data_IF_207974006534
#
_entry.id   IF_207974006534
#
_cell.length_a   1.000
_cell.length_b   1.000
_cell.length_c   1.000
_cell.angle_alpha   90.00
_cell.angle_beta   90.00
_cell.angle_gamma   90.00
#
_symmetry.space_group_name_H-M   'P 1'
#
loop_
_entity.id
_entity.type
_entity.pdbx_description
1 polymer ?
#
# COMPACT_ATOMS: atom_id res chain seq x y z
N UNK A 1 -12.96 18.93 6.39
CA UNK A 1 -13.16 17.81 4.88
C UNK A 1 -12.61 16.71 4.81
N UNK A 2 -12.84 15.86 4.58
CA UNK A 2 -11.66 14.79 3.93
C UNK A 2 -11.52 14.40 2.49
N UNK A 3 -10.70 13.71 2.35
CA UNK A 3 -10.36 13.20 0.95
C UNK A 3 -10.51 11.33 0.57
N UNK A 4 -11.25 11.05 0.00
CA UNK A 4 -10.83 9.41 -0.51
C UNK A 4 -9.63 9.61 -0.83
N UNK A 5 -9.27 8.11 -0.86
CA UNK A 5 -7.83 7.87 -1.13
C UNK A 5 -7.87 6.13 -1.95
N UNK A 6 -6.64 5.84 -2.12
CA UNK A 6 -6.81 4.13 -2.31
C UNK A 6 -5.40 3.64 -2.35
N UNK A 7 -5.38 2.17 -1.16
CA UNK A 7 -4.15 1.24 -0.91
C UNK A 7 -3.94 0.30 -0.99
N UNK A 8 -2.99 -0.18 -2.18
CA UNK A 8 -3.07 -1.65 -2.32
C UNK A 8 -2.32 -2.94 -1.21
N UNK A 9 -2.56 -3.66 -0.90
CA UNK A 9 -1.78 -4.36 0.50
C UNK A 9 -0.84 -5.61 -0.57
N UNK A 10 0.30 -5.11 0.42
CA UNK A 10 1.51 -5.70 0.07
C UNK A 10 2.28 -7.12 0.78
N UNK A 11 2.07 -8.19 0.70
CA UNK A 11 2.52 -9.34 1.69
C UNK A 11 4.00 -8.81 1.72
N UNK A 12 4.56 -8.33 0.39
CA UNK A 12 6.24 -8.29 1.02
C UNK A 12 6.88 -6.73 1.03
N UNK A 13 7.72 -6.54 2.21
CA UNK A 13 8.11 -5.64 1.70
C UNK A 13 7.80 -4.80 3.59
N UNK A 14 8.41 -3.55 3.76
CA UNK A 14 8.27 -2.48 4.92
C UNK A 14 6.90 -2.53 5.75
N UNK A 15 6.08 -2.25 4.20
CA UNK A 15 5.05 -1.52 4.74
C UNK A 15 3.84 -2.47 4.25
N UNK A 16 2.62 -2.71 5.05
CA UNK A 16 2.01 -3.86 4.28
C UNK A 16 0.92 -3.25 3.50
N UNK A 17 1.08 -1.82 3.37
CA UNK A 17 0.02 -1.51 2.14
C UNK A 17 0.65 -0.12 1.59
N UNK A 18 0.68 0.10 -0.05
CA UNK A 18 0.74 1.43 -0.47
C UNK A 18 0.75 2.34 0.11
N UNK A 19 1.53 3.47 -0.12
CA UNK A 19 0.98 4.69 0.04
C UNK A 19 -0.36 5.48 -0.42
N UNK A 20 -1.60 6.01 0.38
CA UNK A 20 -2.64 6.33 -0.24
C UNK A 20 -2.50 7.29 -1.46
N UNK A 21 -3.05 6.84 -2.52
CA UNK A 21 -3.18 7.29 -4.09
C UNK A 21 -4.84 8.06 -4.10
N UNK A 22 -4.59 9.11 -5.65
CA UNK A 22 -5.91 9.51 -5.96
C UNK A 22 -6.90 8.41 -6.51
N UNK A 23 -6.00 6.94 -7.19
CA UNK A 23 -6.79 6.36 -7.56
C UNK A 23 -6.27 4.94 -7.62
N UNK A 24 -7.53 3.67 -7.67
CA UNK A 24 -6.86 2.51 -7.61
C UNK A 24 -5.71 1.74 -8.02
N UNK A 25 -5.78 2.25 -9.67
CA UNK A 25 -4.79 1.99 -10.58
C UNK A 25 -2.78 2.86 -9.73
N UNK A 26 -3.28 3.83 -9.65
CA UNK A 26 -2.51 4.25 -9.01
C UNK A 26 -1.80 3.49 -7.38
N UNK A 27 -2.75 3.50 -6.82
CA UNK A 27 -2.36 2.18 -5.63
C UNK A 27 -1.37 1.03 -6.04
N UNK A 28 -1.80 0.49 -6.95
CA UNK A 28 -1.57 -0.94 -7.55
C UNK A 28 0.00 -0.75 -7.94
N UNK A 29 0.20 0.49 -8.91
CA UNK A 29 1.59 1.25 -9.17
C UNK A 29 2.58 1.59 -7.99
N UNK A 30 1.61 1.65 -6.89
CA UNK A 30 2.36 2.33 -6.15
C UNK A 30 3.34 1.21 -4.72
N UNK A 31 2.07 -0.01 -5.02
CA UNK A 31 2.67 -1.32 -4.57
C UNK A 31 3.48 -1.91 -5.15
N UNK A 32 3.55 -2.07 -6.54
CA UNK A 32 4.48 -2.73 -7.51
C UNK A 32 5.82 -1.97 -7.26
N UNK A 33 5.82 -0.88 -7.32
CA UNK A 33 6.86 0.07 -6.74
C UNK A 33 8.01 -0.88 -5.61
N UNK A 34 7.03 -0.57 -4.65
CA UNK A 34 7.37 -1.09 -3.47
C UNK A 34 8.12 -2.52 -3.41
N UNK A 35 7.25 -3.27 -3.88
CA UNK A 35 7.57 -4.86 -3.76
C UNK A 35 8.71 -5.02 -4.57
N UNK A 36 9.03 -4.42 -5.65
CA UNK A 36 10.18 -4.70 -6.65
C UNK A 36 11.46 -3.64 -6.37
N UNK A 37 11.41 -2.84 -5.34
CA UNK A 37 12.73 -2.19 -4.46
C UNK A 37 13.02 -3.74 -3.58
N UNK A 38 12.07 -4.10 -2.68
CA UNK A 38 12.08 -5.15 -2.18
C UNK A 38 13.15 -6.83 -3.03
N UNK A 39 12.59 -7.32 -4.29
CA UNK A 39 13.04 -8.07 -4.67
C UNK A 39 14.09 -7.79 -5.52
N UNK A 40 14.61 -6.36 -6.17
CA UNK A 40 15.65 -6.05 -6.53
C UNK A 40 17.00 -5.87 -5.38
N UNK A 41 16.34 -5.43 -4.15
CA UNK A 41 17.07 -5.20 -2.81
C UNK A 41 17.44 -6.76 -2.53
N UNK A 42 17.46 -7.79 -2.76
CA UNK A 42 17.74 -9.28 -2.85
C UNK A 42 18.25 -9.49 -3.48
N UNK A 43 17.95 -9.11 -4.90
CA UNK A 43 19.04 -9.47 -6.04
C UNK A 43 20.47 -8.85 -5.91
N UNK A 44 20.40 -7.84 -4.81
CA UNK A 44 21.74 -7.25 -4.74
C UNK A 44 21.86 -5.51 -6.13
N UNK A 45 20.55 -5.42 -6.45
CA UNK A 45 20.52 -4.44 -7.54
C UNK A 45 20.26 -3.17 -7.21
N UNK A 46 21.80 -2.19 -7.65
CA UNK A 46 21.57 -0.72 -7.97
C UNK A 46 20.82 -0.59 -8.69
N UNK A 47 19.75 0.50 -8.18
CA UNK A 47 18.76 1.86 -8.98
C UNK A 47 18.75 2.99 -9.10
N UNK A 48 19.09 3.88 -10.38
CA UNK A 48 19.12 5.37 -10.12
C UNK A 48 17.50 5.90 -9.61
N UNK A 49 17.98 7.17 -9.71
CA UNK A 49 17.19 8.15 -9.08
C UNK A 49 16.22 7.59 -10.44
N UNK A 50 15.19 7.96 -10.33
CA UNK A 50 13.78 7.96 -11.41
C UNK A 50 13.21 6.39 -11.36
N UNK A 51 13.73 5.81 -10.31
CA UNK A 51 13.33 4.12 -10.52
C UNK A 51 12.07 3.89 -10.97
N UNK A 52 10.96 4.29 -10.64
CA UNK A 52 9.62 3.86 -11.04
C UNK A 52 9.95 3.73 -13.01
N UNK A 53 10.76 4.83 -13.71
CA UNK A 53 10.35 4.58 -15.31
C UNK A 53 12.05 3.54 -15.35
N UNK A 54 13.07 3.30 -15.22
CA UNK A 54 13.88 2.46 -14.82
C UNK A 54 13.36 1.25 -14.27
N UNK A 55 12.85 0.71 -13.73
CA UNK A 55 12.17 -0.62 -13.37
C UNK A 55 11.39 -1.02 -14.50
N UNK A 56 10.51 -0.26 -14.97
CA UNK A 56 9.81 -1.18 -15.87
C UNK A 56 10.52 -1.12 -17.78
N UNK A 57 11.33 -0.30 -17.71
CA UNK A 57 12.17 -0.17 -18.85
C UNK A 57 13.26 -1.15 -18.93
N UNK A 58 14.14 -1.70 -17.61
CA UNK A 58 14.71 -2.65 -17.63
C UNK A 58 14.56 -4.43 -16.60
N UNK A 59 13.30 -3.85 -15.81
CA UNK A 59 12.74 -5.08 -15.27
C UNK A 59 11.50 -5.66 -15.19
N UNK A 60 11.36 -5.78 -16.59
CA UNK A 60 9.50 -5.70 -16.23
C UNK A 60 9.35 -7.06 -15.99
N UNK A 61 10.26 -8.68 -15.89
CA UNK A 61 10.28 -9.59 -14.91
C UNK A 61 9.57 -9.46 -13.40
N UNK A 62 10.74 -8.29 -12.41
CA UNK A 62 10.20 -8.09 -11.78
C UNK A 62 8.86 -6.99 -11.40
N UNK A 63 8.89 -6.66 -12.71
CA UNK A 63 7.61 -5.85 -12.20
C UNK A 63 6.22 -7.02 -12.38
N UNK A 64 6.34 -8.03 -13.15
CA UNK A 64 5.07 -9.03 -13.00
C UNK A 64 5.82 -10.10 -11.84
N UNK A 65 6.33 -10.44 -11.31
CA UNK A 65 6.88 -11.18 -10.29
C UNK A 65 6.06 -10.08 -8.66
N UNK A 66 6.32 -9.07 -8.90
CA UNK A 66 5.84 -7.96 -7.85
C UNK A 66 3.88 -8.06 -7.73
N UNK A 67 3.58 -8.60 -9.22
CA UNK A 67 2.05 -8.87 -8.71
C UNK A 67 1.85 -10.10 -7.74
N UNK A 68 2.78 -10.88 -7.35
CA UNK A 68 1.94 -12.55 -7.17
C UNK A 68 2.04 -11.66 -5.39
N UNK A 69 2.72 -10.87 -4.92
CA UNK A 69 2.59 -10.39 -3.64
C UNK A 69 1.92 -8.77 -3.30
N UNK A 70 0.78 -8.21 -4.51
CA UNK A 70 -0.38 -7.58 -4.58
C UNK A 70 -1.48 -7.89 -4.25
N UNK A 71 -2.11 -8.00 -3.08
CA UNK A 71 -3.42 -8.39 -2.56
C UNK A 71 -4.67 -7.32 -3.16
N UNK A 72 -5.88 -6.75 -2.36
CA UNK A 72 -6.49 -6.07 -2.84
C UNK A 72 -6.20 -4.19 -2.14
N UNK A 73 -7.35 -3.95 -3.35
CA UNK A 73 -7.12 -2.58 -3.09
C UNK A 73 -7.94 -2.07 -2.09
N UNK A 74 -7.85 -1.69 -1.27
CA UNK A 74 -8.55 -0.35 0.10
C UNK A 74 -8.89 0.82 -0.33
N UNK A 75 -10.14 1.18 -0.22
CA UNK A 75 -10.51 2.95 -0.22
C UNK A 75 -10.36 3.08 1.29
N UNK A 76 -9.74 4.33 1.31
CA UNK A 76 -9.57 5.08 2.39
C UNK A 76 -9.62 6.66 2.86
N UNK A 77 -10.20 7.11 4.03
CA UNK A 77 -10.61 8.48 4.00
C UNK A 77 -9.31 9.08 4.77
N UNK A 78 -8.41 9.82 4.50
CA UNK A 78 -7.88 10.81 4.50
C UNK A 78 -8.37 12.28 5.26
N UNK A 79 -7.63 12.72 6.27
CA UNK A 79 -8.18 14.44 6.29
C UNK A 79 -7.39 15.17 5.22
N UNK A 80 -7.87 16.34 5.22
CA UNK A 80 -7.48 17.21 4.23
C UNK A 80 -5.94 17.67 4.54
N UNK A 81 -5.47 18.22 5.55
CA UNK A 81 -4.37 18.41 5.77
C UNK A 81 -3.40 17.69 6.16
N UNK A 82 -3.99 15.80 6.37
CA UNK A 82 -2.81 14.76 6.77
C UNK A 82 -2.61 14.64 5.22
N UNK A 83 -1.10 14.42 5.62
CA UNK A 83 0.35 13.85 4.83
C UNK A 83 -0.10 12.08 4.34
N UNK A 84 -0.42 11.98 2.76
CA UNK A 84 -0.27 10.52 2.55
C UNK A 84 0.68 9.44 3.75
N UNK A 85 1.83 9.77 4.07
CA UNK A 85 3.00 9.36 4.57
C UNK A 85 2.61 9.12 5.93
N UNK A 86 1.89 10.19 6.69
CA UNK A 86 1.72 9.99 7.70
C UNK A 86 0.19 9.38 8.06
N UNK A 87 -1.08 9.33 7.02
CA UNK A 87 -1.77 8.32 7.14
C UNK A 87 -1.16 6.82 6.73
N UNK A 88 -0.19 6.66 6.04
CA UNK A 88 0.54 5.24 5.96
C UNK A 88 1.12 4.76 7.56
N UNK A 89 1.88 5.92 8.01
CA UNK A 89 2.66 5.31 9.28
C UNK A 89 1.75 4.93 10.23
N UNK A 90 0.49 5.54 10.23
CA UNK A 90 -0.76 5.60 11.42
C UNK A 90 -1.27 3.96 10.88
N UNK A 91 -2.03 3.99 9.98
CA UNK A 91 -2.43 3.04 9.08
C UNK A 91 -1.84 1.56 9.33
N UNK A 92 -0.49 1.46 8.92
CA UNK A 92 0.65 0.23 8.90
C UNK A 92 1.42 -0.16 10.32
N UNK A 93 1.04 0.48 11.28
CA UNK A 93 1.46 0.61 12.49
C UNK A 93 0.53 -0.05 13.26
N UNK A 94 -0.25 0.07 13.27
CA UNK A 94 -1.42 0.14 14.01
C UNK A 94 -1.34 -1.70 14.12
N UNK A 95 -1.45 -2.50 15.25
CA UNK A 95 -1.91 -3.04 15.72
C UNK A 95 -3.34 -3.48 15.50
N UNK A 96 -4.06 -2.58 14.94
CA UNK A 96 -5.89 -2.40 14.65
C UNK A 96 -6.08 -3.72 13.96
N UNK A 97 -6.13 -4.63 14.37
CA UNK A 97 -7.23 -5.81 13.94
C UNK A 97 -7.63 -6.47 15.53
N UNK A 98 -7.53 -5.37 16.46
CA UNK A 98 -8.38 -5.39 17.37
C UNK A 98 -9.43 -4.80 18.27
N UNK A 99 -9.26 -3.49 17.50
CA UNK A 99 -10.38 -2.70 17.68
C UNK A 99 -11.72 -2.65 16.79
N UNK A 100 -11.31 -2.64 15.60
CA UNK A 100 -12.49 -1.95 14.40
C UNK A 100 -13.15 -3.87 14.51
N UNK A 101 -12.94 -4.88 14.72
CA UNK A 101 -13.46 -6.24 14.93
C UNK A 101 -14.32 -5.72 16.41
N UNK A 102 -14.20 -5.05 17.35
CA UNK A 102 -15.20 -5.09 18.34
C UNK A 102 -16.37 -4.09 18.23
N UNK A 103 -16.21 -3.18 17.37
CA UNK A 103 -17.42 -2.03 17.53
C UNK A 103 -18.69 -2.43 16.08
N UNK A 104 -18.20 -3.89 15.38
CA UNK A 104 -19.36 -5.01 15.03
C UNK A 104 -20.12 -5.97 15.25
N UNK A 105 -19.36 -6.09 16.77
CA UNK A 105 -19.55 -7.17 17.62
C UNK A 105 -20.87 -6.72 18.86
N UNK A 106 -21.22 -5.39 18.95
CA UNK A 106 -21.96 -4.68 20.01
C UNK A 106 -23.09 -4.09 19.32
N UNK A 107 -22.79 -3.88 17.39
CA UNK A 107 -23.99 -3.91 17.16
C UNK A 107 -25.62 -3.81 16.88
N UNK A 108 -25.73 -5.05 16.99
CA UNK A 108 -27.14 -5.30 16.52
C UNK A 108 -28.04 -6.09 17.47
N UNK A 109 -28.65 -5.53 18.91
CA UNK A 109 -29.65 -6.08 19.41
C UNK A 109 -30.98 -4.87 19.92
N UNK A 110 -31.70 -4.65 18.32
CA UNK A 110 -32.95 -4.58 18.81
C UNK A 110 -33.85 -5.44 18.76
N UNK A 111 -34.49 -6.12 19.77
CA UNK A 111 -35.62 -6.66 20.33
C UNK A 111 -35.50 -6.59 21.94
#
# INVERSE_FOLDING_TARGET
>A
MVKTRYMAHTSLGFWSFSRPQTTPEKAIRAAENQVSRILLDRLGVTYPIGFAAWLRSNHPDVVSEAHDYIGEVRQVVLLVDELPREFRYRYCNVSFLGEAARVDSLGESFA
#
